data_IF_885758856379
#
_entry.id   IF_885758856379
#
_cell.length_a   1.000
_cell.length_b   1.000
_cell.length_c   1.000
_cell.angle_alpha   90.00
_cell.angle_beta   90.00
_cell.angle_gamma   90.00
#
_symmetry.space_group_name_H-M   'P 1'
#
loop_
_entity.id
_entity.type
_entity.pdbx_description
1 polymer ?
#
# COMPACT_ATOMS: atom_id res chain seq x y z
N UNK A 1 14.21 10.07 16.58
CA UNK A 1 14.84 8.26 16.51
C UNK A 1 13.57 7.54 16.99
N UNK A 2 13.35 6.29 16.47
CA UNK A 2 12.05 5.57 16.62
C UNK A 2 12.68 5.14 18.07
N UNK A 3 11.86 4.84 19.42
CA UNK A 3 12.14 4.49 20.63
C UNK A 3 12.16 3.08 20.69
N UNK A 4 12.65 2.02 19.73
CA UNK A 4 12.78 0.79 19.28
C UNK A 4 13.56 0.43 20.21
N UNK A 5 13.66 -0.80 20.93
CA UNK A 5 14.65 -1.19 20.96
C UNK A 5 15.96 -2.26 20.23
N UNK A 6 16.95 -1.60 19.65
CA UNK A 6 18.01 -2.61 19.09
C UNK A 6 17.89 -3.82 18.39
N UNK A 7 17.22 -4.81 19.60
CA UNK A 7 17.11 -6.61 19.69
C UNK A 7 15.79 -6.16 18.79
N UNK A 8 15.33 -5.62 19.12
CA UNK A 8 13.67 -5.60 18.37
C UNK A 8 13.72 -5.22 16.79
N UNK A 9 14.07 -3.96 16.03
CA UNK A 9 14.73 -3.98 14.80
C UNK A 9 15.37 -5.00 14.26
N UNK A 10 16.16 -5.83 15.24
CA UNK A 10 16.86 -6.67 14.51
C UNK A 10 16.18 -8.25 13.85
N UNK A 11 15.02 -8.20 15.05
CA UNK A 11 14.20 -9.14 15.04
C UNK A 11 13.07 -9.63 13.39
N UNK A 12 12.57 -8.07 13.38
CA UNK A 12 11.99 -7.97 12.93
C UNK A 12 12.70 -7.85 11.00
N UNK A 13 13.92 -7.42 11.16
CA UNK A 13 14.76 -7.55 10.04
C UNK A 13 15.09 -9.31 9.52
N UNK A 14 14.97 -9.85 10.66
CA UNK A 14 15.75 -11.40 10.33
C UNK A 14 14.28 -11.66 9.74
N UNK A 15 12.83 -11.42 10.56
CA UNK A 15 11.67 -12.04 9.47
C UNK A 15 11.54 -11.26 8.60
N UNK A 16 12.14 -10.59 7.78
CA UNK A 16 12.01 -10.07 6.65
C UNK A 16 10.86 -8.91 6.32
N UNK A 17 10.62 -8.97 7.48
CA UNK A 17 9.57 -7.89 7.84
C UNK A 17 10.04 -6.27 7.86
N UNK A 18 10.90 -5.91 7.58
CA UNK A 18 12.04 -4.55 7.29
C UNK A 18 13.74 -4.79 6.58
N UNK A 19 13.75 -3.91 6.05
CA UNK A 19 15.15 -3.89 5.05
C UNK A 19 15.83 -2.57 5.30
N UNK A 20 16.48 -2.76 5.70
CA UNK A 20 17.18 -1.46 6.11
C UNK A 20 18.43 -1.05 4.91
N UNK A 21 18.14 0.09 4.80
CA UNK A 21 19.24 0.75 3.28
C UNK A 21 20.51 0.73 4.46
N UNK A 22 21.50 0.30 3.69
CA UNK A 22 23.21 0.43 4.81
C UNK A 22 23.75 1.21 3.55
N UNK A 23 24.12 2.30 4.43
CA UNK A 23 24.81 3.49 4.33
C UNK A 23 26.21 3.48 4.73
N UNK A 24 27.14 3.21 3.56
CA UNK A 24 28.59 2.91 4.36
C UNK A 24 28.83 1.17 5.18
N UNK A 25 30.07 0.99 5.48
CA UNK A 25 30.66 -0.03 6.62
C UNK A 25 29.36 -0.53 7.61
N UNK A 26 28.79 0.76 8.30
CA UNK A 26 28.14 0.14 9.84
C UNK A 26 26.87 1.15 9.87
N UNK A 27 26.13 1.75 9.43
CA UNK A 27 25.13 2.79 9.54
C UNK A 27 23.71 2.55 8.75
N UNK A 28 22.87 1.40 9.15
CA UNK A 28 21.54 1.41 9.35
C UNK A 28 20.54 2.75 8.51
N UNK A 29 20.10 3.16 8.06
CA UNK A 29 19.23 3.99 7.60
C UNK A 29 17.50 3.25 7.81
N UNK A 30 16.74 3.87 7.98
CA UNK A 30 15.44 3.58 7.70
C UNK A 30 14.68 4.70 6.75
N UNK A 31 14.07 4.37 6.07
CA UNK A 31 13.13 5.74 5.08
C UNK A 31 12.06 5.79 5.93
N UNK A 32 10.97 6.97 5.47
CA UNK A 32 10.03 7.45 6.26
C UNK A 32 9.07 6.03 6.38
N UNK A 33 9.08 4.89 4.93
CA UNK A 33 8.29 3.98 5.22
C UNK A 33 8.45 2.89 5.69
N UNK A 34 9.65 3.04 6.03
CA UNK A 34 10.22 1.78 7.26
C UNK A 34 9.70 1.96 8.63
N UNK A 35 9.50 3.63 9.16
CA UNK A 35 9.27 3.81 10.36
C UNK A 35 7.85 3.73 10.25
N UNK A 36 6.86 4.19 9.23
CA UNK A 36 5.59 3.79 9.55
C UNK A 36 5.08 2.41 9.45
N UNK A 37 5.78 1.61 8.68
CA UNK A 37 5.65 -0.06 8.58
C UNK A 37 6.20 -0.38 9.98
N UNK A 38 7.52 -0.23 10.82
CA UNK A 38 7.30 -0.17 11.98
C UNK A 38 6.26 0.12 13.10
N UNK A 39 5.61 1.66 12.64
CA UNK A 39 4.30 1.74 13.65
C UNK A 39 3.21 0.47 13.21
N UNK A 40 3.28 0.52 12.12
CA UNK A 40 2.12 -0.75 11.71
C UNK A 40 1.84 -1.84 12.43
N UNK A 41 3.36 -2.17 12.51
CA UNK A 41 3.62 -3.91 13.28
C UNK A 41 3.62 -3.49 14.53
N UNK A 42 4.07 -2.01 15.68
CA UNK A 42 3.84 -2.23 16.96
C UNK A 42 2.19 -2.05 16.90
N UNK A 43 1.53 -1.71 16.15
CA UNK A 43 0.37 -1.75 16.21
C UNK A 43 -0.48 -2.66 16.29
N UNK A 44 -0.20 -3.61 15.48
CA UNK A 44 -0.61 -5.42 14.88
C UNK A 44 -0.10 -5.90 16.57
N UNK A 45 0.63 -6.11 16.82
CA UNK A 45 1.55 -6.66 17.74
C UNK A 45 1.03 -6.28 19.45
N UNK A 46 0.94 -5.12 19.97
CA UNK A 46 0.64 -4.59 21.15
C UNK A 46 -0.70 -4.06 21.37
N UNK A 47 -1.51 -3.36 20.54
CA UNK A 47 -3.00 -3.26 20.57
C UNK A 47 -3.71 -4.48 20.02
N UNK A 48 -3.57 -5.20 19.13
CA UNK A 48 -4.31 -6.11 18.81
C UNK A 48 -3.95 -7.46 18.86
N UNK A 49 -2.85 -7.71 19.89
CA UNK A 49 -2.26 -9.03 20.10
C UNK A 49 -2.12 -10.07 19.26
N UNK A 50 -1.83 -9.30 17.76
CA UNK A 50 -1.04 -10.52 16.63
C UNK A 50 -0.08 -10.85 16.93
N UNK A 51 0.48 -12.14 16.72
CA UNK A 51 1.80 -12.49 16.88
C UNK A 51 2.23 -12.46 15.08
N UNK A 52 3.50 -12.18 15.02
CA UNK A 52 5.13 -11.88 14.20
C UNK A 52 4.65 -12.89 13.01
N UNK A 53 4.29 -13.85 13.06
CA UNK A 53 3.98 -14.92 11.36
C UNK A 53 2.63 -14.10 11.31
N UNK A 54 0.95 -14.20 11.56
CA UNK A 54 0.58 -12.64 12.00
C UNK A 54 0.72 -11.59 11.03
N UNK A 55 1.71 -10.90 11.19
CA UNK A 55 1.66 -9.55 10.81
C UNK A 55 2.24 -9.83 9.56
N UNK A 56 3.00 -10.37 9.73
CA UNK A 56 3.95 -10.81 8.36
C UNK A 56 3.08 -11.18 7.29
N UNK A 57 1.85 -11.84 7.22
CA UNK A 57 0.85 -12.26 6.32
C UNK A 57 -0.10 -11.14 6.28
N UNK A 58 -0.36 -10.27 7.35
CA UNK A 58 -1.13 -8.60 7.08
C UNK A 58 -0.57 -7.86 6.48
N UNK A 59 0.85 -7.68 6.78
CA UNK A 59 1.69 -7.00 5.76
C UNK A 59 1.60 -7.05 4.17
N UNK A 60 1.31 -8.39 3.77
CA UNK A 60 1.78 -9.00 2.43
C UNK A 60 0.62 -8.51 1.94
N UNK A 61 -0.81 -9.25 2.66
CA UNK A 61 -2.15 -9.16 2.30
C UNK A 61 -2.50 -7.47 1.55
N UNK A 62 -1.85 -6.50 2.69
CA UNK A 62 -1.85 -5.23 2.10
C UNK A 62 -1.19 -4.94 1.59
N UNK A 63 -0.04 -5.14 1.05
CA UNK A 63 0.72 -5.26 -0.19
C UNK A 63 0.63 -5.12 -1.58
N UNK A 64 -0.82 -6.62 -1.13
CA UNK A 64 -1.11 -7.44 -2.45
C UNK A 64 -2.69 -6.38 -2.93
N UNK A 65 -3.40 -5.98 -2.32
CA UNK A 65 -4.68 -5.20 -1.76
C UNK A 65 -4.13 -3.44 -2.78
N UNK A 66 -3.14 -3.20 -2.17
CA UNK A 66 -2.34 -1.79 -2.80
C UNK A 66 -1.84 -2.12 -4.40
N UNK A 67 -1.65 -3.67 -4.15
CA UNK A 67 -1.04 -3.92 -5.98
C UNK A 67 -2.76 -3.81 -6.81
N UNK A 68 -3.73 -4.36 -6.18
CA UNK A 68 -4.64 -4.37 -6.90
C UNK A 68 -5.62 -3.31 -6.73
N UNK A 69 -5.32 -2.57 -6.29
CA UNK A 69 -6.59 -1.40 -6.40
C UNK A 69 -5.53 -0.13 -7.39
N UNK A 70 -4.37 -0.55 -7.76
CA UNK A 70 -3.55 0.35 -8.54
C UNK A 70 -3.78 -0.21 -9.86
N UNK A 71 -3.90 -2.16 -9.73
CA UNK A 71 -4.35 -2.16 -11.23
C UNK A 71 -6.02 -1.97 -12.07
N UNK A 72 -6.35 -1.90 -10.68
CA UNK A 72 -8.04 -1.67 -11.02
C UNK A 72 -7.93 0.12 -11.38
N UNK A 73 -7.18 0.86 -10.56
CA UNK A 73 -7.50 2.26 -11.00
C UNK A 73 -6.94 2.71 -12.97
N UNK A 74 -5.45 1.57 -12.78
CA UNK A 74 -5.32 1.79 -14.30
C UNK A 74 -5.77 1.25 -15.01
N UNK A 75 -6.77 0.17 -15.25
CA UNK A 75 -7.96 -0.39 -15.95
C UNK A 75 -9.04 1.05 -16.05
N UNK A 76 -9.65 1.51 -15.13
CA UNK A 76 -10.99 2.45 -15.26
C UNK A 76 -10.26 3.80 -15.99
N UNK A 77 -8.87 3.87 -15.56
CA UNK A 77 -8.34 5.32 -16.39
C UNK A 77 -8.34 5.09 -18.17
N UNK A 78 -7.89 3.44 -18.13
CA UNK A 78 -7.96 2.94 -19.96
C UNK A 78 -9.25 2.66 -20.45
N UNK A 79 -10.05 2.30 -19.59
CA UNK A 79 -11.37 2.14 -19.94
C UNK A 79 -12.29 3.58 -19.93
N UNK A 80 -12.17 4.56 -19.31
CA UNK A 80 -12.89 5.76 -19.30
C UNK A 80 -12.08 6.38 -20.54
N UNK A 81 -11.33 6.47 -20.74
CA UNK A 81 -10.46 7.04 -22.23
C UNK A 81 -11.05 6.60 -23.26
N UNK A 82 -10.89 5.38 -23.68
CA UNK A 82 -11.75 4.67 -24.65
C UNK A 82 -13.45 4.83 -24.37
N UNK A 83 -13.79 5.08 -23.71
CA UNK A 83 -15.27 5.44 -23.57
C UNK A 83 -15.49 6.75 -24.06
N UNK A 84 -14.41 8.13 -23.61
CA UNK A 84 -14.74 9.27 -24.23
C UNK A 84 -14.36 9.34 -25.18
N UNK A 85 -13.18 8.13 -25.78
CA UNK A 85 -12.92 8.32 -27.60
C UNK A 85 -13.95 7.86 -28.24
N UNK A 86 -14.86 6.91 -28.08
CA UNK A 86 -16.13 6.29 -28.71
C UNK A 86 -17.33 7.20 -28.76
N UNK A 87 -17.30 8.42 -27.87
CA UNK A 87 -18.52 9.57 -27.60
C UNK A 87 -18.14 10.29 -28.54
N UNK A 88 -16.97 10.70 -28.72
CA UNK A 88 -16.19 11.71 -29.96
C UNK A 88 -16.33 11.07 -31.59
N UNK A 89 -15.80 10.15 -31.57
CA UNK A 89 -15.71 8.94 -32.99
C UNK A 89 -17.04 9.55 -33.08
N UNK A 90 -18.14 8.49 -32.81
CA UNK A 90 -19.43 8.92 -33.01
C UNK A 90 -20.07 9.67 -33.21
N UNK A 91 -19.83 11.18 -32.08
CA UNK A 91 -20.83 12.06 -32.09
C UNK A 91 -21.85 11.52 -31.35
N UNK A 92 -21.51 10.37 -30.29
CA UNK A 92 -23.11 10.59 -29.52
C UNK A 92 -23.82 11.28 -28.26
N UNK A 93 -25.08 11.38 -28.74
CA UNK A 93 -25.32 12.37 -28.25
C UNK A 93 -25.74 12.22 -26.28
N UNK A 94 -24.85 11.34 -25.84
CA UNK A 94 -24.97 10.80 -24.45
C UNK A 94 -23.91 11.87 -23.54
N UNK A 95 -24.31 12.20 -22.30
CA UNK A 95 -23.50 12.74 -21.14
C UNK A 95 -22.62 11.90 -20.66
N UNK A 96 -21.23 11.84 -20.99
CA UNK A 96 -19.62 11.14 -20.27
C UNK A 96 -20.35 10.59 -19.24
N UNK A 97 -20.13 11.00 -18.03
CA UNK A 97 -20.23 11.24 -16.70
C UNK A 97 -21.15 9.91 -16.61
N UNK A 98 -22.41 10.05 -17.29
CA UNK A 98 -23.39 8.57 -17.17
C UNK A 98 -22.62 7.31 -17.37
N UNK A 99 -21.62 6.93 -18.40
CA UNK A 99 -20.94 6.37 -18.61
C UNK A 99 -19.59 5.70 -18.25
N UNK A 100 -19.32 6.94 -17.77
CA UNK A 100 -18.08 6.85 -17.23
C UNK A 100 -17.63 5.47 -15.70
N UNK A 101 -16.84 4.79 -15.75
CA UNK A 101 -16.90 3.74 -14.55
C UNK A 101 -16.21 4.35 -13.51
N UNK A 102 -17.02 4.70 -12.53
CA UNK A 102 -16.18 5.24 -10.77
C UNK A 102 -16.01 4.32 -9.95
N UNK A 103 -14.62 3.93 -9.57
CA UNK A 103 -14.09 3.14 -8.33
C UNK A 103 -13.52 4.34 -7.22
N UNK A 104 -14.40 4.15 -5.86
CA UNK A 104 -14.23 4.73 -4.55
C UNK A 104 -13.25 3.25 -4.30
N UNK A 105 -12.00 3.83 -3.92
CA UNK A 105 -11.05 3.14 -3.02
C UNK A 105 -11.73 3.44 -1.66
N UNK A 106 -11.88 1.84 -1.00
CA UNK A 106 -11.89 2.00 0.44
C UNK A 106 -10.60 2.45 1.26
N UNK A 107 -10.72 3.40 1.22
CA UNK A 107 -9.47 4.22 2.39
C UNK A 107 -9.93 3.44 3.79
N UNK A 108 -8.72 2.84 4.02
CA UNK A 108 -9.00 2.57 5.49
C UNK A 108 -8.90 3.15 6.59
N UNK A 109 -9.37 4.37 6.66
CA UNK A 109 -9.45 5.93 7.58
C UNK A 109 -11.02 5.39 8.46
N UNK A 110 -11.26 4.28 8.75
CA UNK A 110 -12.72 3.74 9.29
C UNK A 110 -12.22 3.48 10.76
#
# INVERSE_FOLDING_TARGET
MSGLHPQTLRLYERLGLIKPHRVGRSKRLYSEADIERLRRIQHFTQELGVNLAGVDIILRLLERIEQINREVEEIIEQTNARILQLIEEYNLPVDPNTLLIRYERLDEEG
#
